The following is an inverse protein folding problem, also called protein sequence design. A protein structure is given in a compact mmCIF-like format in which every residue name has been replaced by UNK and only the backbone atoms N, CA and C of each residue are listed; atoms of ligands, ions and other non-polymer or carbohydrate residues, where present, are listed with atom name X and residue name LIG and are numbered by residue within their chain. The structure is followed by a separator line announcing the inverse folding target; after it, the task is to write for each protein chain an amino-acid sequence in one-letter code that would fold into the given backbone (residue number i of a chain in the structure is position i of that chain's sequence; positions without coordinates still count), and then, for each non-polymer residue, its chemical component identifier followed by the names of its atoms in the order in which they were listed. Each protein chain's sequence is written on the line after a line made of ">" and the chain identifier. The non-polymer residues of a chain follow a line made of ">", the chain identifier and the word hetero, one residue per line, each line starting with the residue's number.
data_IF_004660181899
#
_entry.id   IF_004660181899
#
_cell.length_a   1.000
_cell.length_b   1.000
_cell.length_c   1.000
_cell.angle_alpha   90.00
_cell.angle_beta   90.00
_cell.angle_gamma   90.00
#
_symmetry.space_group_name_H-M   'P 1'
#
loop_
_entity.id
_entity.type
_entity.pdbx_description
1 polymer ?
#
# COMPACT_ATOMS: atom_id res chain seq x y z
N UNK A 1 -11.09 5.50 -3.50
CA UNK A 1 -11.27 7.50 -3.42
C UNK A 1 -9.54 7.08 -4.44
N UNK A 2 -9.80 8.56 -5.26
CA UNK A 2 -8.89 8.94 -6.14
C UNK A 2 -8.42 9.77 -5.62
N UNK A 3 -6.61 10.34 -5.06
CA UNK A 3 -6.30 11.39 -4.42
C UNK A 3 -5.34 11.98 -5.82
N UNK A 4 -5.30 12.92 -6.17
CA UNK A 4 -4.04 13.81 -7.19
C UNK A 4 -2.97 14.33 -6.17
N UNK A 5 -1.76 14.02 -6.63
CA UNK A 5 -0.09 14.02 -5.97
C UNK A 5 -0.80 15.50 -4.85
N UNK A 6 -1.09 16.50 -6.05
CA UNK A 6 -1.27 17.92 -5.05
C UNK A 6 -2.31 18.22 -4.42
N UNK A 7 -3.03 17.37 -4.24
CA UNK A 7 -3.85 16.95 -3.07
C UNK A 7 -3.85 16.39 -1.89
N UNK A 8 -2.55 15.52 -1.88
CA UNK A 8 -2.39 14.51 -0.81
C UNK A 8 -2.28 14.83 0.72
N UNK A 9 -1.39 16.04 0.23
CA UNK A 9 -0.78 16.73 1.58
C UNK A 9 -2.22 17.12 2.55
N UNK A 10 -3.11 17.44 1.63
CA UNK A 10 -4.59 18.31 2.25
C UNK A 10 -5.12 17.30 2.83
N UNK A 11 -5.25 16.02 2.18
CA UNK A 11 -6.00 14.92 2.75
C UNK A 11 -5.75 13.91 3.86
N UNK A 12 -4.08 14.08 4.47
CA UNK A 12 -3.38 14.05 5.51
C UNK A 12 -3.50 14.82 6.47
N UNK A 13 -3.90 15.84 6.20
CA UNK A 13 -4.05 16.91 7.00
C UNK A 13 -5.78 16.53 8.06
N UNK A 14 -6.28 16.04 7.13
CA UNK A 14 -7.80 15.10 7.90
C UNK A 14 -7.88 13.88 8.02
N UNK A 15 -6.81 13.37 8.42
CA UNK A 15 -6.46 11.96 9.20
C UNK A 15 -5.88 11.12 8.07
N UNK A 16 -5.09 10.20 8.85
CA UNK A 16 -4.17 8.96 7.96
C UNK A 16 -5.26 7.72 8.02
N UNK A 17 -5.42 7.38 6.53
CA UNK A 17 -5.98 5.88 6.35
C UNK A 17 -5.37 5.29 6.14
N UNK A 18 -5.81 4.22 6.83
CA UNK A 18 -5.12 2.65 7.19
C UNK A 18 -4.06 2.00 5.95
N UNK A 19 -4.15 2.37 4.55
CA UNK A 19 -4.05 1.95 3.40
C UNK A 19 -4.17 3.03 1.98
N UNK A 20 -2.65 3.26 1.53
CA UNK A 20 -2.52 4.04 0.34
C UNK A 20 -2.25 3.24 -0.74
N UNK A 21 -2.09 3.84 -2.04
CA UNK A 21 -1.68 2.58 -3.53
C UNK A 21 -1.38 3.86 -3.73
N UNK A 22 -0.11 3.85 -4.06
CA UNK A 22 0.65 4.79 -5.17
C UNK A 22 1.03 4.18 -6.46
N UNK A 23 0.23 4.92 -7.68
CA UNK A 23 0.73 3.69 -8.88
C UNK A 23 0.91 4.82 -10.36
N UNK A 24 1.92 4.51 -11.04
CA UNK A 24 2.68 5.77 -12.70
C UNK A 24 3.96 5.29 -12.94
N UNK A 25 4.30 5.86 -13.60
CA UNK A 25 5.37 5.81 -14.51
C UNK A 25 6.45 6.51 -14.18
N UNK A 26 6.06 8.17 -13.21
CA UNK A 26 6.87 8.76 -12.95
C UNK A 26 7.76 8.39 -11.75
N UNK A 27 9.32 8.10 -11.57
CA UNK A 27 9.51 7.11 -10.51
C UNK A 27 9.76 8.55 -9.68
N UNK A 28 10.03 9.46 -10.05
CA UNK A 28 10.56 10.23 -8.93
C UNK A 28 9.12 10.91 -8.42
N UNK A 29 8.45 10.76 -8.81
CA UNK A 29 7.11 11.21 -8.04
C UNK A 29 6.07 10.32 -7.33
N UNK A 30 6.40 9.19 -7.83
CA UNK A 30 6.05 8.16 -6.84
C UNK A 30 6.66 8.34 -5.50
N UNK A 31 8.29 8.38 -5.74
CA UNK A 31 8.85 8.36 -4.44
C UNK A 31 8.61 9.46 -3.68
N UNK A 32 8.57 10.18 -3.96
CA UNK A 32 7.71 11.64 -3.63
C UNK A 32 6.62 11.56 -2.72
N UNK A 33 5.54 10.85 -3.27
CA UNK A 33 4.32 10.44 -2.50
C UNK A 33 4.40 9.39 -1.54
N UNK A 34 5.71 8.65 -1.80
CA UNK A 34 5.84 7.46 -0.53
C UNK A 34 6.69 8.31 0.30
N UNK A 35 7.67 8.70 0.18
CA UNK A 35 8.31 9.82 1.29
C UNK A 35 7.06 10.71 2.40
N UNK A 36 6.21 11.23 1.30
CA UNK A 36 5.22 11.79 1.81
C UNK A 36 4.52 11.59 2.76
N UNK A 37 4.36 10.02 2.43
CA UNK A 37 3.03 9.34 3.53
C UNK A 37 3.75 8.07 4.64
N UNK A 38 5.14 8.19 4.15
CA UNK A 38 5.83 7.65 5.13
C UNK A 38 6.37 8.88 6.47
N UNK A 39 6.78 9.91 5.85
CA UNK A 39 6.39 11.02 7.31
C UNK A 39 5.21 11.13 8.26
N UNK A 40 4.24 11.23 7.43
CA UNK A 40 3.32 11.27 7.95
C UNK A 40 2.23 10.04 8.76
N UNK A 41 3.13 8.96 8.55
CA UNK A 41 2.90 7.53 9.48
C UNK A 41 3.67 7.57 10.59
N UNK A 42 4.78 8.14 9.99
CA UNK A 42 5.83 7.99 11.63
C UNK A 42 5.56 9.40 12.72
N UNK A 43 5.02 10.66 11.88
CA UNK A 43 4.55 11.13 13.40
C UNK A 43 3.33 10.55 13.53
N UNK A 44 2.58 9.36 13.07
CA UNK A 44 1.36 8.81 14.09
C UNK A 44 1.58 7.59 15.18
N UNK A 45 3.30 7.37 14.97
CA UNK A 45 3.72 6.32 15.33
C UNK A 45 3.91 4.52 14.47
N UNK A 46 3.60 5.21 13.71
CA UNK A 46 3.94 3.89 12.38
C UNK A 46 5.51 4.06 11.83
N UNK A 47 6.26 3.56 13.11
CA UNK A 47 7.63 3.19 13.09
C UNK A 47 8.21 2.47 12.44
N UNK A 48 7.81 0.87 12.99
CA UNK A 48 8.08 -0.39 12.56
C UNK A 48 8.11 -0.81 10.87
N UNK A 49 9.09 -0.36 10.30
CA UNK A 49 9.06 -0.51 8.84
C UNK A 49 9.32 -2.28 8.15
N UNK A 50 8.69 -2.47 7.67
CA UNK A 50 8.68 -3.99 6.59
C UNK A 50 8.85 -3.71 5.27
N UNK A 51 9.49 -4.27 4.22
CA UNK A 51 9.25 -3.86 3.04
C UNK A 51 9.11 -5.29 1.75
N UNK A 52 7.85 -5.42 1.65
CA UNK A 52 7.66 -6.46 0.92
C UNK A 52 7.74 -6.51 -0.80
N UNK A 53 8.95 -7.07 -1.48
CA UNK A 53 8.53 -7.07 -2.99
C UNK A 53 8.69 -7.79 -3.63
N UNK A 54 7.58 -7.85 -4.69
CA UNK A 54 6.62 -8.98 -4.69
C UNK A 54 7.00 -8.99 -6.34
N UNK A 55 8.27 -10.20 -6.35
CA UNK A 55 8.99 -10.48 -7.68
C UNK A 55 8.59 -12.06 -7.91
N UNK A 56 8.01 -12.26 -9.36
CA UNK A 56 7.75 -13.38 -9.96
C UNK A 56 6.76 -14.25 -9.05
N UNK A 57 6.33 -15.46 -9.27
CA UNK A 57 5.09 -16.26 -9.28
C UNK A 57 5.82 -16.80 -7.58
N UNK A 58 6.44 -16.59 -6.76
CA UNK A 58 6.87 -17.39 -5.81
C UNK A 58 6.58 -16.68 -4.28
N UNK A 59 6.47 -15.81 -4.99
CA UNK A 59 6.57 -14.84 -3.43
C UNK A 59 4.90 -15.19 -2.58
N UNK A 60 5.45 -14.74 -1.07
CA UNK A 60 4.34 -15.78 0.07
C UNK A 60 3.70 -14.69 0.41
N UNK A 61 2.67 -14.70 -0.21
CA UNK A 61 1.39 -13.82 0.17
C UNK A 61 0.85 -14.51 1.91
N UNK A 62 0.87 -15.53 1.79
CA UNK A 62 0.68 -16.07 3.33
C UNK A 62 1.08 -15.49 4.48
N UNK A 63 2.75 -14.94 4.28
CA UNK A 63 3.65 -14.46 5.29
C UNK A 63 3.42 -13.12 5.03
N UNK A 64 2.95 -12.73 3.86
CA UNK A 64 2.43 -11.17 4.06
C UNK A 64 1.07 -10.89 5.37
N UNK A 65 -0.08 -11.52 4.44
CA UNK A 65 -1.29 -11.48 5.65
C UNK A 65 -0.61 -11.76 7.14
N UNK A 66 0.17 -12.77 7.38
CA UNK A 66 0.86 -13.03 8.60
C UNK A 66 0.91 -12.02 9.33
N UNK A 67 2.08 -11.51 8.82
CA UNK A 67 2.79 -9.99 9.19
C UNK A 67 2.02 -8.91 9.60
N UNK A 68 0.81 -8.70 8.41
CA UNK A 68 0.14 -7.72 8.96
C UNK A 68 -1.00 -7.88 10.35
N UNK A 69 -1.08 -9.37 10.84
CA UNK A 69 -2.04 -9.38 11.73
C UNK A 69 -1.62 -9.47 12.80
N UNK A 70 0.24 -9.32 12.95
CA UNK A 70 0.92 -9.72 14.35
C UNK A 70 1.17 -8.09 15.04
N UNK A 71 1.21 -9.01 16.34
CA UNK A 71 1.16 -7.87 17.18
C UNK A 71 2.60 -7.28 17.15
N UNK A 72 2.81 -5.84 17.46
CA UNK A 72 3.98 -5.56 17.65
C UNK A 72 4.62 -6.03 18.85
N UNK A 73 5.85 -6.21 19.60
CA UNK A 73 6.24 -6.91 20.63
C UNK A 73 7.31 -6.07 21.11
N UNK A 74 7.07 -4.31 20.36
CA UNK A 74 7.66 -3.21 21.10
C UNK A 74 6.52 -1.93 21.55
N UNK A 75 5.05 -2.47 21.05
CA UNK A 75 4.24 -1.76 21.44
C UNK A 75 4.07 -0.46 20.43
N UNK A 76 5.13 -0.70 19.35
CA UNK A 76 4.89 0.10 17.91
C UNK A 76 4.12 -0.28 16.86
N UNK A 77 3.65 1.25 16.29
CA UNK A 77 2.77 0.50 15.11
C UNK A 77 3.46 0.21 13.82
N UNK A 78 3.24 -0.16 13.52
CA UNK A 78 3.89 -1.29 11.82
C UNK A 78 3.44 -0.31 10.68
N UNK A 79 4.77 -0.06 9.84
CA UNK A 79 4.24 0.43 8.19
C UNK A 79 4.70 -0.92 7.41
N UNK A 80 4.21 -0.96 6.79
CA UNK A 80 3.83 -1.99 5.48
C UNK A 80 3.98 -1.91 4.24
N UNK A 81 4.93 -1.69 3.20
CA UNK A 81 5.44 -1.69 2.45
C UNK A 81 5.15 -3.01 1.29
N UNK A 82 4.47 -2.73 0.46
CA UNK A 82 4.02 -3.77 -1.29
C UNK A 82 4.68 -3.10 -1.87
N UNK A 83 5.39 -3.40 -2.35
CA UNK A 83 5.88 -3.31 -3.72
C UNK A 83 5.58 -4.27 -4.70
N UNK A 84 4.83 -3.72 -5.83
CA UNK A 84 4.50 -5.09 -7.18
C UNK A 84 5.46 -4.15 -8.02
N UNK A 85 6.36 -4.45 -8.53
CA UNK A 85 7.64 -3.64 -9.76
C UNK A 85 6.37 -4.08 -11.21
N UNK A 86 6.18 -5.38 -11.09
CA UNK A 86 5.23 -5.98 -12.36
C UNK A 86 4.06 -5.10 -12.88
N UNK A 87 3.70 -4.66 -11.70
CA UNK A 87 1.82 -4.39 -11.59
C UNK A 87 0.63 -5.67 -11.83
N UNK A 88 1.71 -6.80 -11.58
CA UNK A 88 0.97 -7.50 -11.73
C UNK A 88 0.91 -9.02 -10.81
N UNK A 89 0.05 -8.45 -9.88
CA UNK A 89 0.48 -9.72 -8.59
C UNK A 89 -0.21 -11.18 -8.56
N UNK A 90 -0.92 -11.42 -10.26
CA UNK A 90 -0.82 -13.10 -10.27
C UNK A 90 -2.62 -13.37 -9.55
N UNK A 91 -2.59 -14.49 -9.68
CA UNK A 91 -4.20 -15.47 -9.14
C UNK A 91 -4.22 -14.95 -7.67
N UNK A 92 -2.86 -15.55 -6.95
CA UNK A 92 -3.10 -16.17 -5.28
C UNK A 92 -2.59 -14.59 -4.68
N UNK A 93 -1.61 -13.36 -5.37
CA UNK A 93 -1.69 -12.17 -4.85
C UNK A 93 -2.83 -11.29 -5.27
N UNK A 94 -3.98 -11.84 -6.58
CA UNK A 94 -5.53 -11.23 -6.48
C UNK A 94 -6.25 -11.50 -5.29
N UNK A 95 -5.73 -12.52 -4.69
CA UNK A 95 -7.19 -13.22 -3.50
C UNK A 95 -6.11 -12.51 -2.46
N UNK A 96 -5.29 -12.64 -2.23
CA UNK A 96 -4.38 -12.31 -1.02
C UNK A 96 -4.76 -10.88 -0.86
N UNK A 97 -4.61 -9.82 -1.79
CA UNK A 97 -4.72 -8.27 -1.48
C UNK A 97 -6.08 -8.31 -1.67
N UNK A 98 -7.33 -8.58 -1.81
CA UNK A 98 -8.72 -8.94 -1.11
C UNK A 98 -8.67 -8.86 0.16
N UNK A 99 -8.23 -9.99 0.40
CA UNK A 99 -8.03 -10.31 1.98
C UNK A 99 -7.81 -9.64 3.04
N UNK A 100 -6.37 -9.20 2.35
CA UNK A 100 -5.80 -8.10 3.16
C UNK A 100 -6.93 -6.70 3.76
N UNK A 101 -7.37 -6.05 2.34
CA UNK A 101 -8.02 -5.07 2.57
C UNK A 101 -9.11 -5.48 3.05
N UNK A 102 -10.07 -6.37 3.44
CA UNK A 102 -11.08 -6.60 3.75
C UNK A 102 -10.71 -6.98 5.76
N UNK A 103 -9.81 -6.37 5.80
CA UNK A 103 -9.04 -7.44 7.32
C UNK A 103 -7.83 -6.16 7.82
N UNK A 104 -8.13 -4.92 7.39
CA UNK A 104 -7.04 -4.16 7.66
C UNK A 104 -6.88 -4.12 9.01
N UNK A 105 -5.46 -3.87 9.95
CA UNK A 105 -5.31 -4.10 11.26
C UNK A 105 -5.45 -2.55 11.39
N UNK A 106 -5.69 -1.50 12.42
CA UNK A 106 -5.55 0.03 12.71
C UNK A 106 -3.87 0.22 13.33
N UNK A 107 -3.57 -0.77 13.71
CA UNK A 107 -1.71 -0.54 14.02
C UNK A 107 -1.04 -0.81 12.69
N UNK A 108 -1.58 -0.85 11.74
CA UNK A 108 -0.48 -0.83 10.38
C UNK A 108 -1.45 0.09 9.89
N UNK A 109 -0.32 1.08 8.62
CA UNK A 109 -0.25 1.97 7.68
C UNK A 109 0.67 0.55 6.73
N UNK A 110 -0.60 0.41 5.71
CA UNK A 110 0.19 -0.14 4.43
C UNK A 110 0.21 0.77 3.01
N UNK A 111 0.96 0.48 2.56
CA UNK A 111 1.58 1.50 1.40
C UNK A 111 1.98 0.35 0.21
N UNK A 112 1.06 0.92 -0.94
CA UNK A 112 1.02 -0.10 -1.66
C UNK A 112 1.85 0.27 -3.20
N UNK A 113 2.82 0.35 -3.69
CA UNK A 113 3.40 0.98 -5.05
C UNK A 113 3.67 0.41 -6.13
N UNK A 114 3.37 0.79 -7.11
CA UNK A 114 2.40 -0.20 -8.23
C UNK A 114 2.89 0.79 -9.43
N UNK A 115 3.15 -0.22 -11.08
CA UNK A 115 3.95 0.99 -11.76
C UNK A 115 2.79 1.59 -12.88
N UNK A 116 2.78 2.17 -13.78
CA UNK A 116 1.24 2.34 -14.80
C UNK A 116 0.64 1.36 -15.18
N UNK A 117 -0.54 1.66 -14.64
CA UNK A 117 -1.42 0.27 -15.30
C UNK A 117 -2.30 0.55 -15.98
N UNK A 118 -2.85 -0.26 -17.11
CA UNK A 118 -3.77 -0.52 -18.41
C UNK A 118 -5.16 -0.75 -17.63
N UNK A 119 -6.13 0.28 -18.12
CA UNK A 119 -7.40 0.52 -17.74
C UNK A 119 -8.08 -1.25 -17.35
N UNK A 120 -7.74 -1.94 -18.12
CA UNK A 120 -8.02 -3.36 -17.40
C UNK A 120 -7.70 -3.94 -16.41
N UNK A 121 -6.22 -3.39 -16.05
CA UNK A 121 -5.86 -4.08 -14.55
C UNK A 121 -6.50 -2.82 -13.94
N UNK A 122 -6.33 -1.92 -14.11
CA UNK A 122 -7.11 -1.19 -12.84
C UNK A 122 -8.77 -1.39 -12.88
N UNK A 123 -9.20 -1.94 -13.47
CA UNK A 123 -10.10 -2.75 -13.92
C UNK A 123 -10.80 -4.23 -12.58
N UNK A 124 -9.52 -4.52 -12.25
CA UNK A 124 -9.23 -5.92 -11.71
C UNK A 124 -9.66 -5.53 -10.52
N UNK A 125 -10.19 -6.69 -9.85
CA UNK A 125 -10.85 -6.84 -8.13
C UNK A 125 -9.86 -6.50 -7.46
N UNK A 126 -8.86 -7.12 -7.48
CA UNK A 126 -7.51 -6.74 -6.96
C UNK A 126 -7.50 -5.27 -6.56
N UNK A 127 -7.17 -4.51 -7.67
CA UNK A 127 -7.23 -3.18 -7.41
C UNK A 127 -8.06 -2.33 -7.26
N UNK A 128 -9.42 -2.70 -7.42
CA UNK A 128 -10.40 -1.93 -6.88
C UNK A 128 -10.86 -2.49 -4.99
N UNK A 129 -10.16 -3.20 -4.83
CA UNK A 129 -9.90 -3.66 -3.36
C UNK A 129 -9.29 -2.30 -2.46
N UNK A 130 -8.26 -1.96 -3.47
CA UNK A 130 -7.36 -1.19 -3.10
C UNK A 130 -7.82 0.09 -3.19
N UNK A 131 -9.37 0.53 -3.15
CA UNK A 131 -9.97 1.52 -3.53
C UNK A 131 -9.55 2.65 -1.78
N UNK A 132 -8.94 2.47 -1.00
CA UNK A 132 -8.95 2.95 0.02
C UNK A 132 -8.31 4.49 0.30
N UNK A 133 -7.43 4.24 -0.47
CA UNK A 133 -6.83 5.65 -0.93
C UNK A 133 -5.77 5.57 -1.90
N UNK A 134 -5.99 6.28 -3.08
CA UNK A 134 -5.13 5.80 -4.43
C UNK A 134 -4.52 6.96 -4.77
N UNK A 135 -3.39 7.62 -4.52
CA UNK A 135 -2.55 8.55 -5.85
C UNK A 135 -2.40 7.67 -7.05
N UNK A 136 -1.98 8.67 -8.38
CA UNK A 136 -2.02 8.30 -9.54
C UNK A 136 -1.17 9.66 -9.94
N UNK A 137 0.53 8.84 -9.98
CA UNK A 137 1.72 9.99 -10.25
C UNK A 137 1.91 9.87 -12.07
#
# INVERSE_FOLDING_TARGET
>A
MQIRLEQLAAQLSKGLKGLYTVYGDEALLVQEALDTLREAGRKEGFTERTVHTVQGAHFDWTELLAAAQAMSLFSDRQLIEIRIPSGKPGRDGSDALQRYCDALNPDVLTLVSLPRLDKATQNSAWFQALEIGRAHV
#
